data_IF_508936116279
#
_entry.id   IF_508936116279
#
_cell.length_a   1.000
_cell.length_b   1.000
_cell.length_c   1.000
_cell.angle_alpha   90.00
_cell.angle_beta   90.00
_cell.angle_gamma   90.00
#
_symmetry.space_group_name_H-M   'P 1'
#
loop_
_entity.id
_entity.type
_entity.pdbx_description
1 polymer ?
#
# COMPACT_ATOMS: atom_id res chain seq x y z
N UNK A 1 -16.58 -10.05 20.91
CA UNK A 1 -17.16 -10.38 20.16
C UNK A 1 -17.63 -11.30 20.19
N UNK A 2 -18.25 -12.12 18.91
CA UNK A 2 -18.85 -13.33 18.72
C UNK A 2 -18.67 -13.59 17.26
N UNK A 3 -17.87 -14.48 16.69
CA UNK A 3 -17.97 -14.67 15.22
C UNK A 3 -18.61 -16.19 15.34
N UNK A 4 -18.63 -16.46 13.93
CA UNK A 4 -19.61 -17.91 13.98
C UNK A 4 -19.44 -18.08 12.05
N UNK A 5 -18.91 -19.31 11.51
CA UNK A 5 -18.89 -19.83 10.50
C UNK A 5 -17.80 -19.47 9.53
N UNK A 6 -16.93 -20.82 10.13
CA UNK A 6 -16.41 -21.54 8.39
C UNK A 6 -16.33 -22.70 8.05
N UNK A 7 -16.83 -23.22 6.60
CA UNK A 7 -17.23 -24.36 6.62
C UNK A 7 -15.94 -25.37 6.08
N UNK A 8 -16.34 -26.86 6.12
CA UNK A 8 -15.74 -27.74 5.47
C UNK A 8 -14.29 -28.06 5.48
N UNK A 9 -13.63 -27.24 6.14
CA UNK A 9 -11.56 -27.76 6.14
C UNK A 9 -11.23 -27.53 7.74
N UNK A 10 -9.94 -28.41 7.67
CA UNK A 10 -9.31 -28.73 9.16
C UNK A 10 -8.19 -27.16 9.38
N UNK A 11 -9.36 -26.13 9.75
CA UNK A 11 -8.01 -25.35 10.07
C UNK A 11 -6.70 -25.38 11.02
N UNK A 12 -5.44 -25.60 10.42
CA UNK A 12 -4.43 -25.44 11.19
C UNK A 12 -4.26 -24.09 11.43
N UNK A 13 -4.38 -24.38 13.28
CA UNK A 13 -4.67 -23.04 14.12
C UNK A 13 -3.50 -22.26 14.71
N UNK A 14 -2.55 -22.03 13.82
CA UNK A 14 -0.89 -22.05 13.70
C UNK A 14 -0.74 -21.02 12.71
N UNK A 15 -1.42 -20.70 11.27
CA UNK A 15 -1.54 -19.65 10.30
C UNK A 15 -2.37 -18.77 10.76
N UNK A 16 -3.66 -18.56 10.75
CA UNK A 16 -4.03 -17.30 10.40
C UNK A 16 -4.56 -16.63 11.99
N UNK A 17 -4.13 -17.36 12.74
CA UNK A 17 -3.87 -16.82 14.15
C UNK A 17 -2.61 -15.92 14.64
N UNK A 18 -1.70 -16.44 13.93
CA UNK A 18 -0.23 -15.93 13.97
C UNK A 18 -0.14 -14.92 12.96
N UNK A 19 -0.84 -14.86 11.83
CA UNK A 19 -0.82 -13.79 10.54
C UNK A 19 -1.72 -12.38 11.04
N UNK A 20 -2.76 -12.57 12.30
CA UNK A 20 -3.52 -11.58 12.39
C UNK A 20 -2.89 -11.04 13.96
N UNK A 21 -2.39 -12.17 14.21
CA UNK A 21 -1.96 -11.51 15.97
C UNK A 21 -0.53 -10.71 15.59
N UNK A 22 0.32 -11.42 14.22
CA UNK A 22 1.43 -10.43 14.35
C UNK A 22 1.16 -8.97 13.36
N UNK A 23 0.19 -9.29 12.40
CA UNK A 23 0.11 -7.92 11.63
C UNK A 23 -1.19 -6.94 12.63
N UNK A 24 -1.58 -7.20 12.85
CA UNK A 24 -2.66 -6.40 13.82
C UNK A 24 -1.73 -5.91 15.46
N UNK A 25 -0.71 -6.28 15.76
CA UNK A 25 0.19 -6.02 17.30
C UNK A 25 -1.18 -6.42 18.58
N UNK A 26 -1.34 -7.68 18.44
CA UNK A 26 -2.06 -8.22 19.19
C UNK A 26 -3.76 -7.93 19.16
N UNK A 27 -3.88 -6.85 18.42
CA UNK A 27 -5.48 -6.11 18.38
C UNK A 27 -6.58 -7.22 17.87
N UNK A 28 -6.15 -7.95 16.86
CA UNK A 28 -7.25 -9.12 16.49
C UNK A 28 -6.31 -10.20 16.99
N UNK A 29 -7.65 -11.40 17.42
CA UNK A 29 -6.83 -12.89 17.38
C UNK A 29 -7.74 -13.92 16.23
N UNK A 30 -7.15 -14.68 15.81
CA UNK A 30 -8.37 -15.49 15.43
C UNK A 30 -7.70 -16.89 15.85
N UNK A 31 -8.47 -16.98 16.88
CA UNK A 31 -8.41 -18.03 18.07
C UNK A 31 -9.56 -19.42 17.89
N UNK A 32 -9.22 -20.45 17.89
CA UNK A 32 -10.13 -21.76 17.59
C UNK A 32 -11.73 -21.60 18.54
N UNK A 33 -11.38 -20.79 19.46
CA UNK A 33 -12.63 -20.57 20.39
C UNK A 33 -13.57 -19.63 19.97
N UNK A 34 -12.99 -18.85 19.39
CA UNK A 34 -13.43 -17.72 18.61
C UNK A 34 -14.28 -17.98 17.29
N UNK A 35 -13.74 -18.83 16.98
CA UNK A 35 -14.22 -19.26 15.01
C UNK A 35 -15.05 -20.17 15.23
N UNK A 36 -16.72 -20.55 14.95
CA UNK A 36 -17.13 -21.53 14.85
C UNK A 36 -16.98 -22.14 13.59
N UNK A 37 -16.78 -23.27 13.30
CA UNK A 37 -16.54 -24.21 12.19
C UNK A 37 -17.66 -25.81 12.20
N UNK A 38 -17.80 -25.33 11.31
CA UNK A 38 -19.50 -26.50 10.38
C UNK A 38 -19.14 -26.97 9.10
N UNK A 39 -18.97 -28.55 9.28
CA UNK A 39 -19.01 -29.12 8.21
C UNK A 39 -20.35 -29.37 7.95
N UNK A 40 -20.59 -28.53 6.25
CA UNK A 40 -22.14 -29.00 5.75
C UNK A 40 -22.29 -29.58 4.64
N UNK A 41 -23.03 -30.82 4.63
CA UNK A 41 -23.36 -31.65 3.04
C UNK A 41 -24.40 -30.75 2.17
N UNK A 42 -23.56 -30.78 1.22
CA UNK A 42 -23.60 -29.56 0.31
C UNK A 42 -24.35 -30.07 -1.24
N UNK A 43 -25.70 -30.54 -1.68
CA UNK A 43 -25.79 -31.38 -2.73
C UNK A 43 -24.89 -30.33 -4.25
N UNK A 44 -24.62 -31.81 -5.07
CA UNK A 44 -23.50 -30.84 -6.10
C UNK A 44 -24.49 -29.82 -6.95
N UNK A 45 -25.32 -30.03 -6.94
CA UNK A 45 -26.22 -29.10 -8.15
C UNK A 45 -28.24 -29.09 -7.40
N UNK A 46 -28.53 -28.06 -7.30
CA UNK A 46 -30.04 -27.48 -6.22
C UNK A 46 -30.43 -26.51 -6.49
N UNK A 47 -31.27 -26.13 -5.80
CA UNK A 47 -31.73 -24.46 -5.20
C UNK A 47 -32.03 -24.21 -3.53
N UNK A 48 -31.39 -22.75 -3.33
CA UNK A 48 -31.16 -22.81 -1.89
C UNK A 48 -32.18 -21.33 -2.06
N UNK A 49 -32.75 -21.30 -1.24
CA UNK A 49 -33.62 -20.06 -1.45
C UNK A 49 -34.04 -19.77 -2.50
N UNK A 50 -33.77 -18.49 -3.72
CA UNK A 50 -34.05 -18.24 -5.11
C UNK A 50 -32.73 -18.69 -5.49
N UNK A 51 -31.36 -18.86 -5.17
CA UNK A 51 -30.48 -19.09 -5.94
C UNK A 51 -30.39 -20.42 -6.19
N UNK A 52 -30.41 -20.58 -7.59
CA UNK A 52 -30.36 -22.25 -8.21
C UNK A 52 -28.56 -22.46 -8.73
N UNK A 53 -28.43 -23.27 -7.91
CA UNK A 53 -26.63 -23.66 -7.96
C UNK A 53 -25.74 -24.62 -8.86
N UNK A 54 -25.15 -24.89 -9.93
CA UNK A 54 -24.55 -26.17 -10.11
C UNK A 54 -23.10 -26.35 -9.78
N UNK A 55 -22.85 -26.88 -9.28
CA UNK A 55 -21.11 -27.04 -8.33
C UNK A 55 -20.50 -28.12 -9.12
N UNK A 56 -21.09 -28.56 -10.38
CA UNK A 56 -20.38 -28.98 -11.43
C UNK A 56 -19.82 -28.56 -12.76
N UNK A 57 -20.39 -27.42 -12.79
CA UNK A 57 -20.70 -26.63 -14.37
C UNK A 57 -20.25 -25.23 -14.12
N UNK A 58 -20.71 -24.71 -12.98
CA UNK A 58 -20.59 -23.10 -12.73
C UNK A 58 -21.31 -22.38 -13.32
N UNK A 59 -22.66 -22.65 -14.10
CA UNK A 59 -23.40 -22.03 -15.06
C UNK A 59 -24.90 -21.96 -14.59
N UNK A 60 -24.85 -21.40 -13.41
CA UNK A 60 -26.33 -20.70 -13.11
C UNK A 60 -25.72 -18.98 -12.99
N UNK A 61 -27.04 -18.62 -13.39
CA UNK A 61 -26.71 -16.95 -13.95
C UNK A 61 -26.26 -16.08 -12.64
N UNK A 62 -24.94 -15.25 -13.33
CA UNK A 62 -24.44 -14.91 -12.16
C UNK A 62 -23.54 -15.55 -10.96
N UNK A 63 -23.87 -14.39 -9.60
CA UNK A 63 -22.91 -15.19 -8.54
C UNK A 63 -24.35 -16.30 -7.16
N UNK A 64 -25.01 -16.74 -8.02
CA UNK A 64 -26.05 -17.69 -7.66
C UNK A 64 -25.38 -18.99 -6.65
N UNK A 65 -24.13 -19.50 -7.62
CA UNK A 65 -23.41 -20.42 -6.96
C UNK A 65 -22.92 -20.07 -5.50
N UNK A 66 -22.14 -18.75 -5.55
CA UNK A 66 -21.56 -17.89 -4.13
C UNK A 66 -23.00 -17.86 -2.93
N UNK A 67 -23.68 -17.52 -3.47
CA UNK A 67 -25.13 -16.51 -2.64
C UNK A 67 -25.79 -17.86 -2.21
N UNK A 68 -26.25 -18.68 -3.28
CA UNK A 68 -26.53 -20.37 -2.79
C UNK A 68 -25.80 -20.68 -1.74
N UNK A 69 -24.73 -20.98 -1.44
CA UNK A 69 -23.53 -21.58 -0.78
C UNK A 69 -23.78 -20.79 0.77
N UNK A 70 -23.71 -19.79 0.88
CA UNK A 70 -24.37 -18.52 2.06
C UNK A 70 -25.81 -19.33 2.68
N UNK A 71 -26.69 -19.81 1.49
CA UNK A 71 -28.21 -19.61 1.89
C UNK A 71 -28.15 -21.30 2.31
N UNK A 72 -27.46 -22.03 1.97
CA UNK A 72 -27.52 -23.31 2.26
C UNK A 72 -26.91 -23.64 3.95
N UNK A 73 -25.75 -22.90 3.96
CA UNK A 73 -25.27 -22.46 5.37
C UNK A 73 -26.11 -21.91 6.54
N UNK A 74 -26.84 -21.29 6.02
CA UNK A 74 -28.05 -20.51 7.21
C UNK A 74 -29.21 -21.55 7.39
N UNK A 75 -29.55 -22.38 6.26
CA UNK A 75 -30.62 -23.36 6.13
C UNK A 75 -30.10 -23.97 7.39
N UNK A 76 -28.87 -24.48 7.16
CA UNK A 76 -28.14 -26.22 8.43
C UNK A 76 -27.98 -25.39 9.22
N UNK A 77 -27.68 -24.13 9.46
CA UNK A 77 -28.05 -23.08 10.98
C UNK A 77 -29.38 -23.36 11.59
N UNK A 78 -30.12 -23.10 10.73
CA UNK A 78 -31.84 -22.79 11.03
C UNK A 78 -31.61 -24.23 11.70
N UNK A 79 -31.37 -25.47 11.18
CA UNK A 79 -31.65 -27.10 11.57
C UNK A 79 -30.67 -27.75 12.84
N UNK A 80 -29.51 -26.91 12.85
CA UNK A 80 -28.83 -27.47 13.92
C UNK A 80 -28.12 -26.56 15.47
N UNK A 81 -28.86 -25.46 14.76
CA UNK A 81 -27.83 -23.84 15.54
C UNK A 81 -29.11 -23.01 15.47
N UNK A 82 -30.40 -22.68 16.23
CA UNK A 82 -31.45 -21.43 16.08
C UNK A 82 -30.58 -20.62 16.71
N UNK A 83 -29.99 -20.61 17.65
CA UNK A 83 -29.84 -19.33 18.06
C UNK A 83 -28.42 -18.67 17.45
N UNK A 84 -27.57 -19.30 16.80
CA UNK A 84 -26.75 -18.97 15.83
C UNK A 84 -27.33 -18.26 15.16
N UNK A 85 -27.91 -18.84 14.40
CA UNK A 85 -28.46 -18.65 12.71
C UNK A 85 -30.32 -17.12 13.16
N UNK A 86 -30.86 -17.05 14.13
CA UNK A 86 -31.09 -15.61 14.47
C UNK A 86 -30.60 -14.91 14.70
N UNK A 87 -28.96 -14.77 15.10
CA UNK A 87 -27.97 -14.16 15.16
C UNK A 87 -27.21 -13.68 13.93
N UNK A 88 -27.53 -14.51 12.67
CA UNK A 88 -26.88 -14.36 11.53
C UNK A 88 -26.26 -12.99 11.20
N UNK A 89 -26.86 -12.39 10.51
CA UNK A 89 -26.70 -10.69 10.29
C UNK A 89 -25.66 -10.08 11.78
N UNK A 90 -25.57 -10.43 12.77
CA UNK A 90 -24.51 -9.97 13.55
C UNK A 90 -22.95 -10.38 14.00
N UNK A 91 -23.12 -11.66 12.69
CA UNK A 91 -21.87 -12.43 13.18
C UNK A 91 -20.88 -11.01 11.87
N UNK A 92 -20.00 -10.24 12.06
CA UNK A 92 -19.13 -9.79 11.14
C UNK A 92 -18.53 -9.97 10.33
N UNK A 93 -18.01 -11.80 10.00
CA UNK A 93 -17.43 -12.25 9.31
C UNK A 93 -17.93 -13.58 9.06
N UNK A 94 -17.88 -14.31 8.04
CA UNK A 94 -18.83 -15.51 7.26
C UNK A 94 -17.90 -15.88 6.24
N UNK A 95 -17.34 -16.75 6.68
CA UNK A 95 -16.30 -17.61 5.71
C UNK A 95 -16.82 -18.97 5.06
N UNK A 96 -17.30 -18.34 3.76
CA UNK A 96 -17.72 -20.00 3.03
C UNK A 96 -16.62 -20.65 2.23
N UNK A 97 -16.26 -21.47 2.67
CA UNK A 97 -14.80 -22.18 1.67
C UNK A 97 -15.61 -23.09 0.96
N UNK A 98 -15.50 -23.16 -0.77
CA UNK A 98 -15.82 -24.06 -1.15
C UNK A 98 -15.37 -25.45 -1.39
N UNK A 99 -16.22 -26.23 -1.64
CA UNK A 99 -15.66 -27.71 -1.50
C UNK A 99 -15.33 -27.84 -2.96
N UNK A 100 -14.80 -27.25 -3.81
CA UNK A 100 -14.81 -27.48 -5.59
C UNK A 100 -13.38 -27.20 -5.85
N UNK A 101 -13.06 -27.97 -6.15
CA UNK A 101 -11.79 -28.01 -7.24
C UNK A 101 -11.37 -29.94 -7.86
N UNK A 102 -12.64 -30.56 -7.71
CA UNK A 102 -12.53 -31.75 -8.24
C UNK A 102 -12.64 -31.71 -10.00
N UNK A 103 -13.27 -30.62 -10.77
CA UNK A 103 -13.50 -30.47 -11.80
C UNK A 103 -13.12 -28.78 -12.54
N UNK A 104 -12.72 -28.91 -13.54
CA UNK A 104 -11.21 -27.73 -13.93
C UNK A 104 -12.11 -26.73 -14.28
N UNK A 105 -11.54 -25.90 -14.14
CA UNK A 105 -11.40 -24.06 -14.84
C UNK A 105 -12.46 -23.14 -14.78
N UNK A 106 -13.57 -23.74 -14.36
CA UNK A 106 -14.71 -22.75 -14.33
C UNK A 106 -14.67 -21.19 -13.37
N UNK A 107 -14.15 -21.84 -12.07
CA UNK A 107 -14.14 -20.78 -11.08
C UNK A 107 -13.14 -20.11 -11.03
N UNK A 108 -12.21 -19.07 -11.79
CA UNK A 108 -11.37 -18.77 -11.62
C UNK A 108 -10.77 -17.89 -10.87
N UNK A 109 -11.12 -17.99 -9.47
CA UNK A 109 -10.79 -17.11 -8.15
C UNK A 109 -9.91 -18.08 -7.01
N UNK A 110 -9.14 -17.53 -6.12
CA UNK A 110 -8.92 -18.37 -5.34
C UNK A 110 -9.32 -17.36 -3.57
N UNK A 111 -10.47 -15.99 -3.60
CA UNK A 111 -10.73 -15.66 -2.68
C UNK A 111 -11.70 -14.89 -3.43
N UNK A 112 -12.73 -14.18 -2.88
CA UNK A 112 -14.11 -13.32 -3.10
C UNK A 112 -14.33 -12.68 -1.93
N UNK A 113 -14.41 -11.00 -1.49
CA UNK A 113 -15.24 -10.91 -0.23
C UNK A 113 -16.01 -9.81 -0.93
N UNK A 114 -17.33 -9.15 -0.22
CA UNK A 114 -17.90 -8.14 0.06
C UNK A 114 -16.69 -6.86 0.39
N UNK A 115 -16.75 -5.95 0.16
CA UNK A 115 -15.75 -4.92 0.62
C UNK A 115 -16.75 -4.14 1.42
N UNK A 116 -15.89 -3.80 2.67
CA UNK A 116 -16.56 -2.42 3.39
C UNK A 116 -18.05 -2.62 4.17
N UNK A 117 -17.85 -3.42 4.93
CA UNK A 117 -19.14 -4.55 5.52
C UNK A 117 -19.68 -3.34 6.17
N UNK A 118 -21.13 -3.19 6.27
CA UNK A 118 -22.17 -2.00 7.17
C UNK A 118 -22.25 -2.70 8.61
N UNK A 119 -22.36 -2.30 9.72
CA UNK A 119 -22.56 -2.85 10.61
C UNK A 119 -24.13 -3.53 10.45
N UNK A 120 -24.68 -4.63 10.98
CA UNK A 120 -25.91 -5.29 10.38
C UNK A 120 -25.84 -5.91 9.73
N UNK A 121 -25.22 -5.82 8.33
CA UNK A 121 -25.81 -6.07 7.11
C UNK A 121 -24.95 -7.66 6.78
N UNK A 122 -25.18 -8.07 5.73
CA UNK A 122 -24.66 -9.65 5.97
C UNK A 122 -23.39 -9.23 4.99
N UNK A 123 -22.33 -10.19 5.80
CA UNK A 123 -20.64 -9.67 4.94
C UNK A 123 -20.39 -11.28 4.81
N UNK A 124 -19.71 -11.08 3.71
CA UNK A 124 -19.67 -12.62 3.08
C UNK A 124 -18.08 -11.93 2.32
N UNK A 125 -17.39 -13.61 3.13
CA UNK A 125 -15.88 -14.35 2.02
C UNK A 125 -15.95 -15.37 1.55
N UNK A 126 -16.04 -15.60 0.21
CA UNK A 126 -16.04 -17.23 -0.44
C UNK A 126 -14.27 -17.60 -0.35
N UNK A 127 -13.67 -18.36 0.06
CA UNK A 127 -12.44 -19.10 -0.49
C UNK A 127 -12.59 -20.16 -1.09
N UNK A 128 -11.61 -20.47 -2.25
CA UNK A 128 -11.56 -21.66 -3.22
C UNK A 128 -10.35 -22.14 -3.37
N UNK A 129 -10.07 -23.17 -2.50
CA UNK A 129 -8.96 -24.19 -2.32
C UNK A 129 -8.64 -24.42 -3.49
N UNK A 130 -7.56 -24.83 -4.17
CA UNK A 130 -6.86 -25.59 -5.16
C UNK A 130 -7.79 -27.00 -5.44
N UNK A 131 -7.18 -28.02 -6.33
CA UNK A 131 -7.30 -29.46 -6.21
C UNK A 131 -7.18 -30.46 -5.16
N UNK A 132 -5.62 -30.20 -4.72
CA UNK A 132 -4.71 -30.71 -3.82
C UNK A 132 -4.67 -30.76 -2.53
N UNK A 133 -5.42 -29.14 -2.21
CA UNK A 133 -5.37 -28.28 -1.24
C UNK A 133 -6.42 -29.09 0.23
N UNK A 134 -5.82 -29.43 1.21
CA UNK A 134 -6.48 -30.17 2.36
C UNK A 134 -6.61 -29.09 3.51
N UNK A 135 -6.83 -27.39 3.03
CA UNK A 135 -6.49 -26.36 4.01
C UNK A 135 -6.75 -25.27 2.65
N UNK A 136 -7.53 -24.22 3.64
CA UNK A 136 -7.57 -22.56 2.42
C UNK A 136 -5.97 -22.23 2.87
N UNK A 137 -6.02 -21.48 1.77
CA UNK A 137 -4.52 -20.08 1.85
C UNK A 137 -4.88 -19.42 2.55
N UNK A 138 -4.16 -19.00 3.55
CA UNK A 138 -4.23 -18.59 4.29
C UNK A 138 -3.81 -16.81 4.76
N UNK A 139 -2.88 -16.49 3.44
CA UNK A 139 -2.83 -15.04 2.81
C UNK A 139 -4.00 -14.73 1.66
N UNK A 140 -4.72 -15.68 1.19
CA UNK A 140 -5.85 -15.36 0.80
C UNK A 140 -6.88 -15.09 1.55
N UNK A 141 -7.09 -15.71 2.97
CA UNK A 141 -7.99 -15.95 4.17
C UNK A 141 -7.76 -14.19 4.30
N UNK A 142 -6.41 -13.55 4.51
CA UNK A 142 -6.54 -12.47 5.53
C UNK A 142 -6.45 -11.06 4.39
N UNK A 143 -5.76 -11.41 2.96
CA UNK A 143 -6.63 -10.53 1.93
C UNK A 143 -8.02 -10.44 1.95
N UNK A 144 -8.93 -11.23 1.56
CA UNK A 144 -10.15 -11.16 1.45
C UNK A 144 -10.92 -10.71 2.71
N UNK A 145 -10.38 -11.12 4.09
CA UNK A 145 -10.97 -10.49 5.27
C UNK A 145 -10.51 -8.88 5.23
N UNK A 146 -9.70 -8.20 4.60
CA UNK A 146 -9.11 -6.70 4.50
C UNK A 146 -10.15 -6.13 4.20
N UNK A 147 -10.52 -7.14 2.90
CA UNK A 147 -11.88 -6.46 1.95
C UNK A 147 -13.35 -6.19 2.59
N UNK A 148 -13.72 -7.19 3.88
CA UNK A 148 -14.65 -6.82 4.75
C UNK A 148 -14.20 -5.94 5.80
N UNK A 149 -13.04 -5.61 5.92
CA UNK A 149 -13.41 -4.19 6.78
C UNK A 149 -13.09 -2.89 6.19
N UNK A 150 -13.05 -3.07 4.34
CA UNK A 150 -12.90 -1.91 3.20
C UNK A 150 -11.27 -1.65 3.22
N UNK A 151 -10.28 -2.79 3.37
CA UNK A 151 -9.06 -2.37 2.61
C UNK A 151 -9.57 -2.80 0.90
N UNK A 152 -8.98 -1.97 0.24
CA UNK A 152 -8.65 -2.47 -1.21
C UNK A 152 -7.38 -2.84 -1.54
N UNK A 153 -7.24 -3.28 -2.73
CA UNK A 153 -6.13 -3.80 -3.50
C UNK A 153 -4.86 -2.54 -2.81
N UNK A 154 -3.46 -2.99 -3.20
CA UNK A 154 -2.52 -2.17 -3.00
C UNK A 154 -2.01 -2.21 -4.27
N UNK A 155 -1.78 -1.11 -4.77
CA UNK A 155 -1.43 -0.96 -6.17
C UNK A 155 -0.37 0.10 -6.36
N UNK A 156 0.76 -0.02 -7.73
CA UNK A 156 1.60 0.55 -7.90
C UNK A 156 1.62 1.45 -9.11
N UNK A 157 2.55 2.53 -9.75
CA UNK A 157 2.57 3.44 -10.64
C UNK A 157 3.68 2.67 -11.27
N UNK A 158 3.67 1.86 -12.40
CA UNK A 158 4.59 1.43 -13.03
C UNK A 158 4.45 1.78 -14.77
N UNK A 159 5.86 2.14 -14.76
CA UNK A 159 6.50 3.30 -15.83
C UNK A 159 7.43 1.68 -17.08
N UNK A 160 6.84 1.79 -18.30
CA UNK A 160 7.19 1.28 -18.91
C UNK A 160 8.91 2.07 -19.67
N UNK A 161 9.69 1.00 -20.45
CA UNK A 161 11.16 2.21 -20.76
C UNK A 161 11.13 3.00 -21.66
N UNK A 162 10.06 3.37 -21.89
CA UNK A 162 9.55 4.70 -22.92
C UNK A 162 9.12 5.92 -21.81
N UNK A 163 8.64 5.55 -20.48
CA UNK A 163 8.18 6.81 -19.65
C UNK A 163 6.37 6.75 -19.80
N UNK A 164 5.88 5.01 -20.40
CA UNK A 164 4.33 5.38 -20.49
C UNK A 164 4.40 5.13 -19.16
N UNK A 165 3.69 5.53 -18.38
CA UNK A 165 3.06 5.29 -16.86
C UNK A 165 1.44 4.82 -16.72
N UNK A 166 1.22 3.54 -16.06
CA UNK A 166 0.26 3.11 -15.75
C UNK A 166 -0.34 2.55 -14.34
N UNK A 167 -1.51 2.55 -13.64
CA UNK A 167 -1.50 2.20 -12.19
C UNK A 167 -1.43 0.73 -12.92
N UNK A 168 -1.13 -0.38 -12.04
CA UNK A 168 -1.13 -1.64 -11.68
C UNK A 168 -1.81 -1.76 -10.35
N UNK A 169 -3.03 -2.37 -10.30
CA UNK A 169 -4.13 -2.80 -9.03
C UNK A 169 -3.32 -3.16 -8.27
N UNK A 170 -3.02 -4.94 -8.46
CA UNK A 170 -1.57 -5.53 -7.44
C UNK A 170 -0.24 -4.93 -7.49
N UNK A 171 -0.26 -3.75 -8.01
CA UNK A 171 1.54 -3.53 -8.34
C UNK A 171 2.30 -3.11 -7.25
N UNK A 172 1.63 -3.58 -5.65
CA UNK A 172 2.78 -3.33 -4.55
C UNK A 172 2.76 -4.19 -4.04
N UNK A 173 4.39 -5.13 -4.15
CA UNK A 173 4.98 -6.30 -4.08
C UNK A 173 5.27 -6.73 -2.74
N UNK A 174 5.19 -5.42 -1.79
CA UNK A 174 5.56 -5.68 -0.17
C UNK A 174 4.14 -5.83 0.50
N UNK A 175 2.92 -5.72 0.14
CA UNK A 175 1.40 -6.28 1.02
C UNK A 175 0.99 -7.38 0.26
N UNK A 176 0.57 -7.78 1.28
CA UNK A 176 -0.88 -9.26 0.72
C UNK A 176 -1.80 -8.13 0.05
N UNK A 177 -2.23 -7.03 0.13
CA UNK A 177 -3.99 -6.65 -0.67
C UNK A 177 -2.93 -6.25 -2.37
N UNK A 178 -1.48 -6.74 -2.35
CA UNK A 178 -0.83 -6.60 -3.32
C UNK A 178 -0.40 -7.79 -4.03
N UNK A 179 0.51 -8.01 -4.68
CA UNK A 179 0.90 -8.93 -5.05
C UNK A 179 2.43 -10.11 -4.49
N UNK A 180 2.19 -10.24 -2.90
CA UNK A 180 2.94 -10.48 -2.05
C UNK A 180 2.23 -11.82 -1.43
N UNK A 181 3.58 -13.20 -1.28
CA UNK A 181 3.21 -13.91 -1.03
C UNK A 181 4.15 -14.39 0.55
N UNK A 182 3.67 -14.98 1.23
CA UNK A 182 4.82 -15.56 2.31
C UNK A 182 5.51 -17.26 1.76
N UNK A 183 6.47 -17.32 1.54
CA UNK A 183 6.97 -18.38 1.08
C UNK A 183 6.92 -19.71 1.61
N UNK A 184 6.62 -19.97 3.10
CA UNK A 184 6.18 -20.76 3.68
C UNK A 184 5.12 -20.06 4.88
N UNK A 185 4.00 -20.29 4.24
CA UNK A 185 2.87 -19.81 5.34
C UNK A 185 2.73 -20.25 6.65
N UNK A 186 3.52 -21.15 6.96
CA UNK A 186 3.41 -21.64 8.32
C UNK A 186 4.86 -21.52 9.30
N UNK A 187 5.68 -20.49 8.37
CA UNK A 187 6.81 -20.00 9.23
C UNK A 187 6.78 -18.45 9.26
N UNK A 188 6.45 -18.06 8.44
CA UNK A 188 6.36 -16.43 7.57
C UNK A 188 5.27 -15.84 7.42
N UNK A 189 5.13 -14.39 7.50
CA UNK A 189 3.77 -13.81 7.50
C UNK A 189 4.39 -12.09 6.72
N UNK A 190 3.54 -12.21 5.83
CA UNK A 190 3.77 -10.61 4.91
C UNK A 190 1.97 -9.70 5.89
N UNK A 191 2.91 -8.38 5.82
CA UNK A 191 1.79 -7.80 6.89
C UNK A 191 1.23 -6.39 5.52
N UNK A 192 -0.05 -5.69 5.74
CA UNK A 192 -0.37 -4.83 5.13
C UNK A 192 0.39 -3.47 5.38
N UNK A 193 0.63 -2.85 3.94
CA UNK A 193 1.36 -1.50 4.29
C UNK A 193 0.66 -0.46 4.92
N UNK A 194 1.58 0.89 4.92
CA UNK A 194 1.28 1.20 6.17
C UNK A 194 -0.18 2.17 6.09
N UNK A 195 -0.30 2.25 4.82
CA UNK A 195 -1.68 3.15 4.27
C UNK A 195 -2.98 2.19 4.83
N UNK A 196 -2.68 1.28 4.37
CA UNK A 196 -3.88 0.12 4.62
C UNK A 196 -3.69 -0.45 6.40
N UNK A 197 -2.96 -0.35 6.56
CA UNK A 197 -2.52 -1.11 8.12
C UNK A 197 -3.05 0.11 9.22
N UNK A 198 -2.84 1.53 8.35
CA UNK A 198 -3.63 2.76 9.17
C UNK A 198 -4.76 2.45 8.81
N UNK A 199 -5.26 2.70 7.79
CA UNK A 199 -6.58 2.29 7.42
C UNK A 199 -7.69 1.48 8.12
N UNK A 200 -6.86 0.12 8.37
CA UNK A 200 -7.67 -0.68 9.26
C UNK A 200 -7.76 -0.38 10.52
N UNK A 201 -7.10 0.79 11.36
CA UNK A 201 -6.41 1.01 12.29
C UNK A 201 -5.42 0.11 13.36
N UNK A 202 -4.59 -0.71 12.89
CA UNK A 202 -4.03 -1.69 12.97
C UNK A 202 -2.35 -0.96 13.31
N UNK A 203 -2.24 0.19 13.16
CA UNK A 203 -0.74 0.99 13.29
C UNK A 203 -1.31 2.51 13.08
N UNK A 204 -0.29 3.12 14.01
CA UNK A 204 -0.50 4.57 14.26
C UNK A 204 0.75 5.24 13.51
N UNK A 205 0.72 6.28 13.21
CA UNK A 205 1.81 7.29 13.21
C UNK A 205 3.05 6.95 14.29
N UNK A 206 4.12 7.53 14.07
CA UNK A 206 5.09 7.47 15.37
C UNK A 206 4.63 9.01 15.94
N UNK A 207 5.33 9.50 16.83
CA UNK A 207 5.23 10.10 18.10
C UNK A 207 5.43 12.36 16.86
N UNK A 208 4.63 12.76 16.49
CA UNK A 208 5.40 13.86 15.89
C UNK A 208 5.33 13.41 13.93
N UNK A 209 4.80 12.32 13.60
CA UNK A 209 4.83 11.61 12.50
C UNK A 209 3.19 11.62 11.74
N UNK A 210 2.11 12.16 12.42
CA UNK A 210 1.16 12.65 11.83
C UNK A 210 0.74 13.86 11.56
N UNK A 211 1.29 14.14 10.28
CA UNK A 211 1.82 16.08 9.89
C UNK A 211 0.52 16.16 8.74
N UNK A 212 0.67 17.64 8.74
CA UNK A 212 -0.06 18.43 7.31
C UNK A 212 0.84 19.33 6.71
N UNK A 213 1.47 18.86 5.50
CA UNK A 213 2.45 19.21 5.04
C UNK A 213 2.77 20.86 4.86
N UNK A 214 1.44 21.40 4.91
CA UNK A 214 1.13 23.17 5.10
C UNK A 214 1.36 24.16 6.01
N UNK A 215 1.23 22.96 7.23
CA UNK A 215 1.30 23.59 8.81
C UNK A 215 2.09 23.33 9.08
N UNK A 216 2.99 21.55 9.58
CA UNK A 216 3.88 21.39 10.47
C UNK A 216 5.58 20.97 9.66
N UNK A 217 5.28 21.12 8.18
CA UNK A 217 6.86 21.40 7.52
C UNK A 217 6.93 22.64 7.06
N UNK A 218 8.16 23.53 7.18
CA UNK A 218 8.46 24.73 6.41
C UNK A 218 9.65 24.35 5.29
N UNK A 219 8.80 25.51 3.88
CA UNK A 219 10.06 24.84 2.98
C UNK A 219 11.16 25.45 3.06
N UNK A 220 12.20 24.53 2.06
CA UNK A 220 13.57 24.33 2.70
C UNK A 220 14.03 23.71 4.14
N UNK A 221 13.38 23.08 5.23
CA UNK A 221 13.66 23.16 6.23
C UNK A 221 13.38 21.55 6.25
N UNK A 222 14.49 20.87 6.59
CA UNK A 222 14.46 19.29 6.80
C UNK A 222 13.92 19.05 7.99
N UNK A 223 13.51 18.17 8.33
CA UNK A 223 12.55 17.63 9.64
C UNK A 223 13.38 15.77 9.43
N UNK A 224 13.79 15.66 10.68
CA UNK A 224 14.49 14.16 10.94
C UNK A 224 13.29 13.78 11.67
N UNK A 225 13.08 12.55 11.58
CA UNK A 225 12.35 11.18 12.05
C UNK A 225 12.56 10.00 12.34
N UNK A 226 12.86 9.27 13.36
CA UNK A 226 13.27 7.80 13.40
C UNK A 226 11.64 7.00 13.01
N UNK A 227 11.72 6.10 12.23
CA UNK A 227 10.49 5.32 12.00
C UNK A 227 11.10 3.58 12.85
N UNK A 228 10.66 3.26 13.76
CA UNK A 228 10.90 1.65 14.23
C UNK A 228 10.28 0.93 12.87
N UNK A 229 11.02 -0.21 12.97
CA UNK A 229 10.41 -1.36 12.03
C UNK A 229 8.82 -1.94 12.18
N UNK A 230 8.24 -1.88 10.95
CA UNK A 230 6.98 -1.91 11.32
C UNK A 230 6.76 -3.61 11.89
N UNK A 231 8.11 -4.42 11.78
CA UNK A 231 7.83 -5.89 12.75
C UNK A 231 7.40 -5.75 13.98
N UNK A 232 7.97 -4.53 14.70
CA UNK A 232 8.12 -4.34 16.07
C UNK A 232 7.26 -3.55 17.11
N UNK A 233 6.38 -2.62 16.19
CA UNK A 233 6.17 -1.31 16.89
C UNK A 233 4.64 -1.23 15.84
N UNK A 234 3.55 -0.80 16.64
CA UNK A 234 2.55 -0.23 15.67
C UNK A 234 2.23 0.88 15.50
N UNK A 235 3.21 1.64 16.00
CA UNK A 235 3.70 3.28 15.92
C UNK A 235 4.65 3.35 14.86
N UNK A 236 5.13 2.92 13.61
CA UNK A 236 5.84 2.50 12.84
C UNK A 236 6.23 3.46 11.72
N UNK A 237 5.05 4.47 11.45
CA UNK A 237 4.95 5.45 10.23
C UNK A 237 5.07 6.93 10.21
N UNK A 238 5.36 7.97 9.37
CA UNK A 238 5.09 9.15 9.07
C UNK A 238 3.96 8.87 8.54
N UNK A 239 2.84 10.05 8.06
CA UNK A 239 1.62 10.26 7.59
C UNK A 239 1.28 11.83 7.58
N UNK A 240 1.77 11.62 6.21
CA UNK A 240 1.92 13.44 6.04
C UNK A 240 0.94 13.71 4.74
N UNK A 241 -0.09 14.79 5.19
CA UNK A 241 -1.18 14.51 4.64
C UNK A 241 -0.94 15.95 3.54
N UNK A 242 -1.31 15.49 2.32
CA UNK A 242 -0.68 16.54 0.97
C UNK A 242 -2.40 17.25 0.80
N UNK A 243 -3.41 16.66 1.52
CA UNK A 243 -4.41 17.21 0.72
C UNK A 243 -4.76 19.25 1.54
N UNK A 244 -4.88 19.63 0.41
CA UNK A 244 -4.78 21.27 0.50
C UNK A 244 -6.49 21.86 0.99
N UNK A 245 -7.79 20.73 0.58
CA UNK A 245 -8.88 21.32 1.26
C UNK A 245 -9.10 20.82 2.41
N UNK A 246 -8.23 19.12 3.02
CA UNK A 246 -8.39 19.14 4.28
C UNK A 246 -7.37 18.47 5.28
N UNK A 247 -6.19 19.58 4.94
CA UNK A 247 -5.11 19.51 5.81
C UNK A 247 -4.96 19.43 7.11
N UNK A 248 -6.41 18.54 8.00
CA UNK A 248 -6.48 18.64 9.11
C UNK A 248 -6.01 17.74 9.65
N UNK A 249 -5.48 17.30 10.85
CA UNK A 249 -4.31 16.32 11.46
C UNK A 249 -5.59 15.67 12.31
N UNK A 250 -6.24 16.79 13.40
CA UNK A 250 -6.98 16.54 14.35
C UNK A 250 -8.44 16.72 14.79
N UNK A 251 -9.06 17.24 13.14
CA UNK A 251 -10.30 17.71 12.92
C UNK A 251 -11.04 16.83 11.60
N UNK A 252 -10.84 15.79 12.26
CA UNK A 252 -12.21 14.56 11.02
C UNK A 252 -13.06 13.95 11.06
N UNK A 253 -13.96 15.70 10.51
CA UNK A 253 -14.96 16.09 10.31
C UNK A 253 -16.02 15.22 9.21
N UNK A 254 -15.56 14.02 9.80
CA UNK A 254 -16.74 12.47 8.51
C UNK A 254 -16.82 12.70 7.05
N UNK A 255 -16.59 13.56 6.36
CA UNK A 255 -16.90 13.74 5.04
C UNK A 255 -15.80 14.00 4.06
N UNK A 256 -14.53 14.35 3.76
CA UNK A 256 -13.55 14.38 3.54
C UNK A 256 -12.61 13.46 3.00
N UNK A 257 -12.48 12.29 2.28
CA UNK A 257 -11.49 11.74 2.07
C UNK A 257 -9.74 12.31 1.51
N UNK A 258 -8.89 12.63 2.84
CA UNK A 258 -7.86 12.90 2.88
C UNK A 258 -6.59 11.98 1.64
N UNK A 259 -6.02 13.29 1.12
CA UNK A 259 -4.79 12.70 0.26
C UNK A 259 -3.34 12.15 1.32
N UNK A 260 -2.74 11.60 1.70
CA UNK A 260 -1.65 11.45 1.99
C UNK A 260 -0.48 10.65 2.00
N UNK A 261 1.06 10.89 2.12
CA UNK A 261 2.29 10.22 1.94
C UNK A 261 2.07 9.55 3.18
N UNK A 262 2.43 8.24 2.89
CA UNK A 262 2.93 7.18 4.08
C UNK A 262 4.07 6.77 3.95
N UNK A 263 5.20 6.55 5.31
CA UNK A 263 6.87 6.88 4.93
C UNK A 263 7.04 5.39 5.70
N UNK A 264 6.91 4.62 5.75
CA UNK A 264 7.10 3.44 7.02
C UNK A 264 8.50 2.81 6.40
N UNK A 265 9.36 2.17 7.81
CA UNK A 265 10.42 1.58 7.89
C UNK A 265 10.00 -0.38 7.67
N UNK A 266 10.43 -1.08 6.87
CA UNK A 266 10.45 -2.56 6.87
C UNK A 266 11.48 -2.88 6.31
N UNK A 267 11.78 -4.30 7.54
CA UNK A 267 13.14 -4.82 7.58
C UNK A 267 12.72 -6.12 6.87
N UNK A 268 13.53 -6.62 6.41
CA UNK A 268 13.46 -7.78 5.30
C UNK A 268 13.93 -9.38 5.74
N UNK A 269 13.08 -10.40 5.88
CA UNK A 269 12.84 -11.77 6.06
C UNK A 269 12.85 -12.90 4.30
N UNK A 270 13.07 -13.77 4.18
CA UNK A 270 13.27 -13.60 2.46
C UNK A 270 12.36 -14.50 1.49
N UNK A 271 12.38 -14.59 0.54
CA UNK A 271 11.56 -15.29 -0.57
C UNK A 271 10.58 -14.70 -1.39
N UNK A 272 9.84 -14.96 -2.36
CA UNK A 272 10.05 -14.83 -4.00
C UNK A 272 8.89 -15.17 -4.94
N UNK A 273 8.27 -13.95 -5.51
CA UNK A 273 7.68 -14.42 -6.62
C UNK A 273 6.18 -14.71 -7.04
N UNK A 274 4.91 -14.23 -7.80
CA UNK A 274 4.92 -14.10 -9.13
C UNK A 274 3.31 -13.90 -9.76
N UNK A 275 3.00 -13.32 -10.94
CA UNK A 275 4.28 -12.95 -11.81
C UNK A 275 3.27 -11.91 -13.11
N UNK A 276 1.79 -11.97 -13.03
CA UNK A 276 1.04 -11.13 -14.07
C UNK A 276 0.10 -11.47 -15.30
N UNK A 277 -1.14 -11.19 -14.49
CA UNK A 277 -2.34 -10.98 -15.46
C UNK A 277 -3.40 -9.76 -15.19
N UNK A 278 -4.46 -9.20 -15.87
CA UNK A 278 -4.44 -7.85 -15.26
C UNK A 278 -6.03 -7.48 -14.77
N UNK A 279 -6.31 -6.70 -13.81
CA UNK A 279 -7.77 -6.32 -13.22
C UNK A 279 -8.44 -4.84 -13.38
N UNK A 280 -9.08 -4.12 -12.33
CA UNK A 280 -9.85 -3.37 -12.82
C UNK A 280 -10.37 -2.79 -11.28
N UNK A 281 -10.56 -1.36 -10.74
CA UNK A 281 -9.50 -0.11 -11.01
C UNK A 281 -10.02 0.83 -10.59
N UNK A 282 -10.57 1.15 -9.50
CA UNK A 282 -11.39 2.24 -9.13
C UNK A 282 -10.97 2.36 -7.63
N UNK A 283 -9.24 2.80 -7.78
CA UNK A 283 -9.29 4.09 -6.54
C UNK A 283 -8.44 3.33 -5.40
N UNK A 284 -7.59 2.51 -4.89
CA UNK A 284 -7.14 1.92 -4.05
C UNK A 284 -5.61 2.42 -3.34
N UNK A 285 -4.75 2.33 -2.09
CA UNK A 285 -3.76 3.15 -2.04
C UNK A 285 -2.43 2.63 -3.10
N UNK A 286 -1.82 3.89 -3.11
CA UNK A 286 -0.87 3.34 -3.81
C UNK A 286 0.76 3.60 -3.80
N UNK A 287 1.59 2.33 -3.63
CA UNK A 287 3.77 2.56 -3.38
C UNK A 287 3.57 3.63 -4.48
N UNK A 288 4.48 4.37 -4.15
CA UNK A 288 4.91 5.63 -4.99
C UNK A 288 6.56 5.05 -5.14
N UNK A 289 7.28 4.76 -4.36
CA UNK A 289 9.02 4.45 -4.32
C UNK A 289 9.39 3.61 -2.88
N UNK A 290 10.29 2.67 -2.69
CA UNK A 290 11.29 2.51 -2.20
C UNK A 290 12.65 2.59 -1.87
N UNK A 291 13.33 3.06 -0.98
CA UNK A 291 14.41 3.41 -0.43
C UNK A 291 15.42 2.50 -0.26
N UNK A 292 16.35 2.37 -0.85
CA UNK A 292 17.66 1.03 -0.23
C UNK A 292 19.38 2.12 -0.45
N UNK A 293 19.98 0.94 0.36
CA UNK A 293 21.41 1.23 0.85
C UNK A 293 22.30 0.85 -0.71
N UNK A 294 21.19 1.28 -1.94
CA UNK A 294 22.31 1.22 -3.40
C UNK A 294 22.56 -0.35 -3.47
N UNK A 295 22.23 -1.32 -2.65
CA UNK A 295 22.05 -2.67 -3.12
C UNK A 295 20.63 -3.33 -3.93
N UNK A 296 20.90 -3.73 -4.97
CA UNK A 296 19.73 -4.20 -5.86
C UNK A 296 18.66 -5.14 -4.69
N UNK A 297 17.23 -5.02 -4.39
CA UNK A 297 16.31 -5.90 -3.71
C UNK A 297 16.48 -7.27 -4.33
N UNK A 298 16.85 -8.19 -3.93
CA UNK A 298 16.86 -9.53 -4.51
C UNK A 298 15.51 -9.86 -5.05
N UNK A 299 15.89 -10.42 -6.64
CA UNK A 299 14.24 -11.07 -7.12
C UNK A 299 13.09 -10.52 -7.33
N UNK A 300 13.14 -8.85 -6.94
CA UNK A 300 11.90 -8.21 -7.64
C UNK A 300 11.59 -7.72 -9.48
N UNK A 301 11.90 -8.17 -9.74
CA UNK A 301 12.28 -7.60 -11.35
C UNK A 301 11.61 -6.46 -11.99
N UNK A 302 10.97 -5.59 -11.26
CA UNK A 302 10.02 -4.43 -11.51
C UNK A 302 10.50 -3.11 -10.64
N UNK A 303 11.05 -3.08 -9.65
CA UNK A 303 11.70 -1.80 -8.75
C UNK A 303 11.96 -0.74 -9.55
N UNK A 304 11.41 0.23 -9.05
CA UNK A 304 11.92 2.06 -8.79
C UNK A 304 12.98 1.72 -7.55
N UNK A 305 14.37 1.54 -7.98
CA UNK A 305 15.15 1.69 -6.68
C UNK A 305 15.87 2.88 -6.67
N UNK A 306 15.43 3.58 -5.29
CA UNK A 306 15.99 4.76 -5.11
C UNK A 306 17.19 5.00 -4.13
N UNK A 307 18.17 5.62 -4.77
CA UNK A 307 19.99 5.35 -3.97
C UNK A 307 19.77 6.82 -2.93
N UNK A 308 18.57 6.28 -1.84
CA UNK A 308 18.66 6.61 -0.75
C UNK A 308 17.82 8.28 -0.19
N UNK A 309 17.30 8.39 -1.53
CA UNK A 309 16.51 9.56 -1.76
C UNK A 309 14.90 9.33 -2.13
N UNK A 310 13.72 10.27 -1.76
CA UNK A 310 12.63 9.79 -2.94
C UNK A 310 12.47 11.63 -3.38
N UNK A 311 11.99 11.70 -4.24
CA UNK A 311 11.24 13.08 -4.48
C UNK A 311 9.48 13.04 -5.12
N UNK A 312 8.61 13.23 -4.63
CA UNK A 312 7.40 13.59 -4.93
C UNK A 312 6.47 14.97 -5.32
N UNK A 313 6.92 15.32 -6.48
CA UNK A 313 6.01 16.42 -7.04
C UNK A 313 4.53 16.23 -6.55
N UNK A 314 4.03 17.44 -5.92
CA UNK A 314 2.79 17.83 -5.52
C UNK A 314 2.44 18.96 -6.12
N UNK A 315 1.23 18.78 -7.04
CA UNK A 315 0.24 19.83 -8.03
C UNK A 315 0.18 20.53 -7.04
N UNK A 316 0.12 22.45 -7.15
CA UNK A 316 -0.28 23.17 -6.06
C UNK A 316 0.65 23.09 -5.04
N UNK A 317 1.37 22.31 -4.90
CA UNK A 317 2.31 22.29 -3.36
C UNK A 317 3.67 22.26 -3.41
N UNK A 318 4.16 22.19 -4.61
CA UNK A 318 5.90 21.82 -4.82
C UNK A 318 6.36 20.76 -4.96
N UNK A 319 7.18 19.85 -3.61
CA UNK A 319 7.05 18.73 -3.74
C UNK A 319 7.47 18.51 -2.45
N UNK A 320 7.51 16.68 -2.21
CA UNK A 320 8.01 16.22 -1.09
C UNK A 320 9.41 15.65 -0.73
N UNK A 321 10.66 15.73 -0.37
CA UNK A 321 11.75 14.63 -0.76
C UNK A 321 12.34 14.26 0.65
N UNK A 322 11.95 12.47 0.69
CA UNK A 322 12.16 11.66 1.74
C UNK A 322 13.86 11.86 1.72
N UNK A 323 14.73 11.32 2.32
CA UNK A 323 15.80 11.16 2.28
C UNK A 323 16.16 10.00 4.02
N UNK A 324 17.02 8.88 3.42
CA UNK A 324 17.29 7.41 4.16
C UNK A 324 18.50 7.88 4.83
N UNK A 325 19.06 8.89 6.01
CA UNK A 325 19.87 9.04 6.71
C UNK A 325 20.37 7.80 7.46
N UNK A 326 20.42 6.81 7.86
CA UNK A 326 20.59 5.42 8.66
C UNK A 326 19.55 4.32 8.53
N UNK A 327 20.12 3.18 8.94
CA UNK A 327 19.05 2.34 9.18
C UNK A 327 19.49 1.43 9.99
N UNK A 328 19.04 0.17 10.73
CA UNK A 328 19.29 -0.82 12.27
C UNK A 328 18.12 -1.90 11.27
N UNK A 329 18.40 -3.07 12.06
CA UNK A 329 17.31 -3.81 12.27
C UNK A 329 16.04 -3.53 12.80
N UNK A 330 16.05 -2.66 13.80
CA UNK A 330 14.87 -1.81 14.50
C UNK A 330 14.26 -0.71 13.94
N UNK A 331 15.08 0.32 13.54
CA UNK A 331 14.55 1.35 12.86
C UNK A 331 15.35 1.91 11.81
N UNK A 332 14.47 3.13 11.43
CA UNK A 332 15.35 3.41 10.27
C UNK A 332 15.32 5.46 10.59
N UNK A 333 16.31 5.92 10.17
CA UNK A 333 16.55 7.11 10.54
C UNK A 333 15.97 7.76 9.01
N UNK A 334 14.76 9.09 8.84
CA UNK A 334 14.81 9.69 7.45
C UNK A 334 14.41 11.31 7.76
N UNK A 335 15.17 11.88 6.82
CA UNK A 335 14.65 13.59 6.68
C UNK A 335 13.31 13.21 5.73
N UNK A 336 12.65 14.48 6.16
CA UNK A 336 11.62 14.81 5.29
C UNK A 336 11.45 16.39 5.07
N UNK A 337 11.74 17.00 4.18
CA UNK A 337 11.96 18.22 3.55
C UNK A 337 10.54 19.06 2.33
N UNK A 338 10.03 19.46 2.56
CA UNK A 338 9.01 19.90 1.57
C UNK A 338 9.84 21.49 0.82
N UNK A 339 9.64 21.53 -0.46
CA UNK A 339 9.82 21.93 -1.45
C UNK A 339 9.08 23.46 -2.29
N UNK A 340 9.26 24.26 -2.60
CA UNK A 340 8.52 25.16 -3.72
C UNK A 340 9.03 25.31 -5.10
N UNK A 341 10.65 25.14 -5.07
CA UNK A 341 11.51 25.09 -6.22
C UNK A 341 11.67 23.56 -6.22
N UNK A 342 12.66 23.35 -7.65
CA UNK A 342 12.94 22.18 -8.06
C UNK A 342 14.85 22.01 -8.53
N UNK A 343 15.21 23.60 -8.23
CA UNK A 343 16.46 24.29 -8.26
C UNK A 343 16.24 25.48 -7.38
N UNK A 344 17.57 25.30 -6.67
CA UNK A 344 17.38 26.40 -5.93
C UNK A 344 18.14 28.08 -6.33
N UNK A 345 18.78 27.74 -7.49
CA UNK A 345 19.24 28.81 -8.34
C UNK A 345 17.93 29.68 -9.30
N UNK A 346 17.07 28.92 -9.52
CA UNK A 346 15.58 28.92 -10.86
C UNK A 346 14.58 30.38 -10.32
N UNK A 347 15.12 31.21 -9.20
CA UNK A 347 14.34 31.78 -9.34
C UNK A 347 14.60 33.59 -8.47
N UNK A 348 15.19 33.23 -7.09
CA UNK A 348 16.01 33.97 -6.43
C UNK A 348 17.53 33.64 -6.07
N UNK A 349 18.46 34.55 -6.51
CA UNK A 349 20.09 34.70 -5.38
C UNK A 349 20.18 34.32 -4.62
N UNK A 350 19.50 34.76 -3.63
CA UNK A 350 18.86 35.19 -2.47
C UNK A 350 19.42 33.20 -1.68
N UNK A 351 18.09 32.69 -2.08
CA UNK A 351 17.97 31.28 -2.03
C UNK A 351 20.05 30.43 -1.70
N UNK A 352 20.85 31.24 -2.30
CA UNK A 352 21.85 30.27 -2.26
C UNK A 352 22.61 30.84 -1.38
N UNK A 353 22.24 31.26 -0.63
CA UNK A 353 22.79 32.03 1.27
C UNK A 353 21.85 32.50 1.92
N UNK A 354 20.44 31.60 2.09
CA UNK A 354 19.98 32.01 3.53
C UNK A 354 19.47 30.63 4.42
N UNK A 355 20.42 29.88 4.08
CA UNK A 355 20.85 28.66 5.30
C UNK A 355 19.64 27.58 5.08
N UNK A 356 19.32 27.29 3.91
CA UNK A 356 18.19 26.52 3.63
C UNK A 356 18.33 25.72 2.45
N UNK A 357 17.71 24.16 2.33
CA UNK A 357 18.02 22.98 1.42
C UNK A 357 16.82 23.74 0.65
N UNK A 358 17.00 24.26 -0.22
CA UNK A 358 15.69 25.16 -1.05
C UNK A 358 14.48 24.26 -1.97
N UNK A 359 15.08 23.31 -2.60
CA UNK A 359 14.77 22.31 -3.28
C UNK A 359 14.95 20.99 -3.01
N UNK A 360 15.47 20.77 -1.24
CA UNK A 360 15.58 19.75 -0.92
C UNK A 360 16.53 18.23 -1.36
N UNK A 361 17.75 18.84 -2.12
CA UNK A 361 18.37 18.12 -2.70
C UNK A 361 18.80 17.22 -1.37
N UNK A 362 19.23 17.68 -0.36
CA UNK A 362 20.18 17.37 0.74
C UNK A 362 21.15 18.45 0.87
N UNK A 363 21.60 19.07 0.12
CA UNK A 363 22.82 20.35 0.32
C UNK A 363 22.19 22.04 0.68
N UNK A 364 23.21 22.93 1.34
CA UNK A 364 22.92 23.77 1.42
C UNK A 364 23.52 24.84 0.24
N UNK A 365 23.36 25.99 0.36
CA UNK A 365 23.15 26.95 -0.57
C UNK A 365 25.16 27.29 -1.34
N UNK A 366 26.33 27.36 -0.25
CA UNK A 366 27.63 27.36 -1.34
C UNK A 366 28.30 25.71 -1.30
N UNK A 367 27.54 24.76 -0.91
CA UNK A 367 27.56 23.04 -0.53
C UNK A 367 27.01 22.80 -2.00
N UNK A 368 25.69 23.26 -2.46
CA UNK A 368 24.92 22.90 -3.22
C UNK A 368 25.41 23.58 -4.60
N UNK A 369 25.46 22.06 -5.90
CA UNK A 369 26.08 22.54 -6.74
C UNK A 369 25.33 23.69 -7.93
N UNK A 370 24.25 23.66 -8.28
CA UNK A 370 23.06 24.48 -8.79
C UNK A 370 23.68 26.14 -8.26
N UNK A 371 23.57 25.95 -7.12
CA UNK A 371 24.23 27.65 -6.46
C UNK A 371 25.41 28.12 -6.86
N UNK A 372 26.59 26.71 -7.20
CA UNK A 372 27.97 27.14 -8.08
C UNK A 372 27.89 27.35 -9.43
N UNK A 373 26.74 27.77 -10.21
CA UNK A 373 26.58 28.39 -11.39
C UNK A 373 26.39 29.72 -11.08
N UNK A 374 25.66 30.14 -9.92
CA UNK A 374 25.62 31.77 -10.12
C UNK A 374 26.27 32.52 -9.22
N UNK A 375 27.46 31.55 -8.18
CA UNK A 375 28.59 32.47 -7.40
C UNK A 375 29.42 32.77 -8.26
N UNK A 376 29.52 32.70 -9.36
CA UNK A 376 30.92 32.68 -10.44
C UNK A 376 30.51 34.21 -10.91
N UNK A 377 31.97 35.34 -11.25
CA UNK A 377 31.81 36.30 -11.02
C UNK A 377 31.77 36.95 -12.59
N UNK A 378 31.09 37.76 -13.22
CA UNK A 378 30.71 37.57 -14.70
C UNK A 378 31.70 37.37 -15.51
N UNK A 379 32.46 37.09 -16.33
CA UNK A 379 33.12 36.68 -17.43
C UNK A 379 33.85 38.29 -17.74
N UNK A 380 34.96 38.67 -17.51
CA UNK A 380 35.63 39.61 -17.79
C UNK A 380 35.80 40.42 -18.88
N UNK A 381 34.89 40.78 -19.72
CA UNK A 381 34.51 41.51 -20.73
C UNK A 381 36.01 41.76 -21.18
N UNK A 382 36.16 41.26 -22.34
CA UNK A 382 37.59 41.44 -23.59
C UNK A 382 37.83 43.09 -23.32
N UNK A 383 38.96 43.28 -22.68
CA UNK A 383 39.64 44.81 -23.27
C UNK A 383 39.44 45.09 -24.62
N UNK A 384 38.59 46.21 -25.45
CA UNK A 384 38.74 46.68 -26.80
C UNK A 384 40.02 46.50 -27.06
N UNK A 385 40.78 46.24 -28.12
CA UNK A 385 41.39 46.00 -28.92
C UNK A 385 42.12 47.80 -29.23
N UNK A 386 43.08 48.29 -29.11
CA UNK A 386 43.38 49.90 -29.40
C UNK A 386 42.97 50.06 -31.05
N UNK A 387 42.79 51.34 -31.13
CA UNK A 387 41.97 51.28 -32.65
C UNK A 387 42.82 51.20 -33.78
N UNK A 388 43.02 51.09 -35.00
CA UNK A 388 43.69 51.28 -35.95
C UNK A 388 43.98 52.08 -36.31
N UNK A 389 45.56 52.59 -36.54
CA UNK A 389 45.74 54.12 -37.32
C UNK A 389 44.65 54.49 -38.78
N UNK A 390 44.89 55.78 -38.96
CA UNK A 390 43.88 56.09 -40.27
C UNK A 390 44.71 55.76 -41.51
N UNK A 391 43.42 55.36 -42.76
CA UNK A 391 44.66 55.02 -43.76
C UNK A 391 45.15 56.32 -44.52
N UNK A 392 46.91 55.74 -44.86
CA UNK A 392 47.87 56.66 -45.56
C UNK A 392 46.93 57.38 -46.81
N UNK A 393 46.44 58.21 -47.18
CA UNK A 393 46.37 58.63 -48.89
C UNK A 393 47.77 58.59 -49.68
N UNK A 394 47.48 57.52 -50.78
CA UNK A 394 48.24 57.41 -51.48
C UNK A 394 48.28 58.07 -52.73
N UNK A 395 49.07 58.96 -53.09
CA UNK A 395 48.61 59.74 -54.48
C UNK A 395 49.01 59.06 -55.43
N UNK A 396 48.45 58.91 -56.89
CA UNK A 396 48.20 58.76 -58.21
C UNK A 396 49.62 58.30 -58.85
N UNK A 397 49.86 57.46 -59.68
CA UNK A 397 49.90 57.82 -61.12
C UNK A 397 49.32 56.99 -62.34
#
# INVERSE_FOLDING_TARGET
>A
MRYAAAFGMKFSARGVDVTFESCTYNQLTFKKENNLVFDVDIPCIGTAGRFKYNLKTGSSSGDDELYGLAQLAKQYLEKTNATLSKNWSTYRRKILIFPLSWYTDWAGFAGMAMVGCAPRHDCYTWINPGVADDKPDMPVVFQELGHNIGLAHSSRVVCDNRGNCARDEYGDPVDPMGATWPNDPQKHVVCTNAAQSYKAGWSSPTQGGHLSLTKDLTPGVPRVFTLPAMALNKANMLRIITDRKNPSVNNATTELQQRALFVSYRVHEYNETANGIPANLDTPPIVLAMLTDNKPPPEIRTWGVLNGSFTQLLPDLGGVSIQLKSKTPQAATVSVCWFLSIVESSGDQSMCSDGLDNDCDGLVDAEDPDCKAILQPPPKKPSRPPNSPPPQQQQIF
#
